data_IF_864551277879
#
_entry.id   IF_864551277879
#
_cell.length_a   1.000
_cell.length_b   1.000
_cell.length_c   1.000
_cell.angle_alpha   90.00
_cell.angle_beta   90.00
_cell.angle_gamma   90.00
#
_symmetry.space_group_name_H-M   'P 1'
#
loop_
_entity.id
_entity.type
_entity.pdbx_description
1 polymer ?
#
# COMPACT_ATOMS: atom_id res chain seq x y z
N UNK A 1 -7.78 15.38 -25.58
CA UNK A 1 -7.89 15.18 -25.25
C UNK A 1 -8.22 15.17 -24.03
N UNK A 2 -8.56 14.99 -23.37
CA UNK A 2 -8.82 15.29 -22.35
C UNK A 2 -9.23 14.34 -22.43
N UNK A 3 -8.26 13.77 -21.24
CA UNK A 3 -8.85 12.81 -20.81
C UNK A 3 -8.98 13.43 -19.51
N UNK A 4 -9.82 12.28 -19.30
CA UNK A 4 -10.28 12.09 -17.40
C UNK A 4 -9.06 12.57 -16.57
N UNK A 5 -9.24 13.56 -15.68
CA UNK A 5 -8.58 13.91 -15.08
C UNK A 5 -8.46 13.57 -13.79
N UNK A 6 -9.35 12.56 -13.05
CA UNK A 6 -9.32 11.25 -12.20
C UNK A 6 -7.84 10.64 -12.43
N UNK A 7 -8.13 9.99 -13.67
CA UNK A 7 -7.84 8.55 -14.53
C UNK A 7 -6.16 9.38 -14.44
N UNK A 8 -5.90 10.40 -15.14
CA UNK A 8 -4.80 10.99 -15.25
C UNK A 8 -3.81 10.95 -13.81
N UNK A 9 -4.59 11.59 -12.73
CA UNK A 9 -4.25 11.80 -11.57
C UNK A 9 -3.49 10.54 -11.29
N UNK A 10 -4.44 9.73 -11.18
CA UNK A 10 -4.79 8.64 -10.16
C UNK A 10 -3.82 7.29 -10.97
N UNK A 11 -3.39 7.24 -12.31
CA UNK A 11 -3.68 6.36 -13.41
C UNK A 11 -1.84 5.70 -12.71
N UNK A 12 -1.11 5.00 -13.01
CA UNK A 12 0.23 4.45 -12.66
C UNK A 12 0.30 3.38 -13.87
N UNK A 13 1.42 3.26 -14.71
CA UNK A 13 1.54 2.48 -15.88
C UNK A 13 1.21 0.95 -15.54
N UNK A 14 0.87 0.52 -16.23
CA UNK A 14 0.47 -0.94 -16.04
C UNK A 14 1.88 -1.83 -14.62
N UNK A 15 3.25 -1.47 -15.57
CA UNK A 15 4.39 -2.09 -14.74
C UNK A 15 4.16 -1.37 -13.18
N UNK A 16 3.86 -0.04 -13.15
CA UNK A 16 3.99 0.04 -11.53
C UNK A 16 2.96 -0.31 -10.97
N UNK A 17 1.33 -0.64 -11.36
CA UNK A 17 0.74 -0.83 -10.77
C UNK A 17 0.96 -2.43 -10.37
N UNK A 18 1.31 -3.51 -11.17
CA UNK A 18 2.37 -4.79 -10.75
C UNK A 18 3.00 -4.23 -9.48
N UNK A 19 3.85 -3.16 -9.63
CA UNK A 19 4.69 -3.41 -8.07
C UNK A 19 3.94 -2.20 -6.97
N UNK A 20 3.26 -1.96 -6.87
CA UNK A 20 2.46 -1.58 -6.06
C UNK A 20 1.45 -2.73 -5.62
N UNK A 21 1.02 -3.68 -6.33
CA UNK A 21 0.14 -4.55 -5.65
C UNK A 21 1.21 -5.95 -5.10
N UNK A 22 1.93 -5.85 -5.59
CA UNK A 22 3.17 -6.98 -5.08
C UNK A 22 3.68 -6.15 -3.87
N UNK A 23 4.02 -4.65 -3.97
CA UNK A 23 3.97 -4.30 -2.29
C UNK A 23 2.91 -4.19 -1.18
N UNK A 24 1.98 -4.44 -1.58
CA UNK A 24 0.50 -4.56 -0.80
C UNK A 24 0.63 -6.00 -0.39
N UNK A 25 0.72 -6.72 -1.30
CA UNK A 25 0.90 -8.14 -0.62
C UNK A 25 2.08 -8.73 0.35
N UNK A 26 3.22 -7.99 -0.11
CA UNK A 26 4.53 -8.02 0.72
C UNK A 26 3.79 -7.67 2.00
N UNK A 27 3.49 -6.03 2.07
CA UNK A 27 2.99 -5.78 3.46
C UNK A 27 2.34 -6.59 4.03
N UNK A 28 1.18 -6.98 3.42
CA UNK A 28 0.09 -7.24 4.06
C UNK A 28 1.12 -8.63 4.65
N UNK A 29 1.60 -9.96 4.33
CA UNK A 29 1.87 -10.88 4.81
C UNK A 29 3.06 -10.94 5.65
N UNK A 30 3.70 -9.56 6.23
CA UNK A 30 4.37 -8.86 6.97
C UNK A 30 3.24 -8.96 8.10
N UNK A 31 2.68 -8.21 8.22
CA UNK A 31 1.49 -8.46 9.43
C UNK A 31 1.06 -9.62 9.86
N UNK A 32 0.84 -10.07 8.60
CA UNK A 32 -0.08 -11.72 9.27
C UNK A 32 1.38 -12.42 9.61
N UNK A 33 2.64 -12.53 9.43
CA UNK A 33 3.70 -13.08 10.20
C UNK A 33 4.19 -12.39 11.41
N UNK A 34 3.63 -11.83 11.35
CA UNK A 34 4.23 -10.97 13.15
C UNK A 34 3.22 -11.20 14.03
N UNK A 35 2.18 -11.65 13.47
CA UNK A 35 0.81 -12.20 14.47
C UNK A 35 0.64 -10.81 14.95
N UNK A 36 0.35 -9.93 14.51
CA UNK A 36 -0.26 -8.46 14.55
C UNK A 36 -2.03 -8.97 14.54
N UNK A 37 -2.16 -8.35 16.07
CA UNK A 37 -3.74 -8.25 15.67
C UNK A 37 -4.49 -6.99 14.82
N UNK A 38 -3.83 -6.78 14.22
CA UNK A 38 -3.88 -5.87 13.22
C UNK A 38 -4.79 -6.69 11.86
N UNK A 39 -4.02 -7.75 11.63
CA UNK A 39 -4.37 -8.89 11.39
C UNK A 39 -5.68 -9.72 11.20
N UNK A 40 -5.83 -9.54 12.68
CA UNK A 40 -7.38 -10.34 12.81
C UNK A 40 -8.06 -10.09 11.90
N UNK A 41 -9.56 -10.70 11.75
CA UNK A 41 -10.49 -10.18 10.86
C UNK A 41 -11.40 -9.06 11.57
N UNK A 42 -11.40 -8.59 12.62
CA UNK A 42 -11.95 -7.25 12.70
C UNK A 42 -11.27 -6.31 12.02
N UNK A 43 -9.81 -6.26 12.26
CA UNK A 43 -9.08 -4.99 11.87
C UNK A 43 -8.94 -4.90 10.49
N UNK A 44 -8.91 -6.35 9.94
CA UNK A 44 -7.99 -6.48 8.65
C UNK A 44 -8.34 -5.65 7.25
N UNK A 45 -9.95 -5.40 7.37
CA UNK A 45 -10.25 -4.04 6.25
C UNK A 45 -9.70 -3.01 6.11
N UNK A 46 -9.74 -2.62 7.17
CA UNK A 46 -9.00 -0.93 7.84
C UNK A 46 -7.74 -1.45 7.34
N UNK A 47 -7.25 -2.32 8.29
CA UNK A 47 -5.45 -2.49 7.94
C UNK A 47 -5.10 -2.40 6.59
N UNK A 48 -5.81 -3.26 6.05
CA UNK A 48 -5.66 -3.26 4.59
C UNK A 48 -6.10 -1.76 3.83
N UNK A 49 -7.10 -1.03 4.15
CA UNK A 49 -7.21 0.19 3.65
C UNK A 49 -6.10 0.97 3.61
N UNK A 50 -5.54 1.29 4.89
CA UNK A 50 -4.33 1.97 4.94
C UNK A 50 -2.78 1.69 4.79
N UNK A 51 -2.99 0.10 4.16
CA UNK A 51 -1.24 -0.22 3.57
C UNK A 51 -1.65 0.63 1.96
N UNK A 52 -2.97 -0.10 1.17
CA UNK A 52 -2.79 0.23 -0.18
C UNK A 52 -2.98 2.33 -0.34
N UNK A 53 -3.48 2.75 0.78
CA UNK A 53 -3.56 4.21 0.06
C UNK A 53 -2.45 4.45 1.02
N UNK A 54 -1.43 4.39 1.70
CA UNK A 54 -0.09 4.61 1.56
C UNK A 54 0.94 4.21 0.92
N UNK A 55 0.57 3.16 0.06
CA UNK A 55 1.47 2.72 -0.58
C UNK A 55 1.26 3.73 -2.39
N UNK A 56 0.24 4.00 -2.36
CA UNK A 56 -0.19 4.95 -3.60
C UNK A 56 0.11 6.10 -2.99
N UNK A 57 0.15 6.79 -2.01
CA UNK A 57 0.56 7.79 -1.96
C UNK A 57 2.21 8.36 -1.97
N UNK A 58 3.01 7.01 -1.24
CA UNK A 58 4.06 6.83 -1.57
C UNK A 58 4.99 6.87 -3.22
N UNK A 59 4.45 5.72 -3.81
CA UNK A 59 4.39 5.97 -5.16
C UNK A 59 4.07 7.06 -6.05
N UNK A 60 3.17 7.93 -5.86
CA UNK A 60 2.92 9.66 -6.10
C UNK A 60 3.99 10.47 -5.92
N UNK A 61 4.48 10.31 -4.91
CA UNK A 61 5.76 10.75 -4.57
C UNK A 61 7.07 10.39 -5.52
N UNK A 62 6.92 9.39 -6.34
CA UNK A 62 8.21 9.03 -7.10
C UNK A 62 9.16 7.94 -6.35
N UNK A 63 8.02 7.00 -5.55
CA UNK A 63 9.05 5.82 -5.02
C UNK A 63 8.53 4.94 -5.94
N UNK A 64 9.15 3.80 -6.01
CA UNK A 64 9.41 2.95 -6.97
C UNK A 64 9.91 1.27 -6.58
N UNK A 65 10.56 1.26 -5.73
CA UNK A 65 11.00 0.10 -5.08
C UNK A 65 9.97 -0.88 -4.22
N UNK A 66 9.76 -2.28 -4.80
CA UNK A 66 8.56 -2.79 -4.15
C UNK A 66 8.75 -2.97 -2.22
N UNK A 67 10.07 -2.98 -1.83
CA UNK A 67 10.30 -3.55 -0.56
C UNK A 67 10.30 -2.02 -0.31
N UNK A 68 10.73 -1.01 -0.44
CA UNK A 68 10.68 -0.03 0.12
C UNK A 68 9.07 0.51 0.42
N UNK A 69 7.99 0.30 -0.83
CA UNK A 69 6.72 0.69 -0.62
C UNK A 69 6.58 -0.11 0.38
N UNK A 70 6.60 -1.55 0.23
CA UNK A 70 5.87 -2.10 1.75
C UNK A 70 6.38 -2.05 3.22
N UNK A 71 7.35 -1.62 3.17
CA UNK A 71 7.86 -1.39 4.38
C UNK A 71 7.72 0.01 4.73
N UNK A 72 7.54 0.96 4.20
CA UNK A 72 6.98 2.01 4.35
C UNK A 72 5.51 2.03 5.15
N UNK A 73 4.82 0.93 4.52
CA UNK A 73 3.48 1.13 4.60
C UNK A 73 3.37 0.43 6.13
N UNK A 74 3.96 -0.75 6.15
CA UNK A 74 3.79 -1.72 7.45
C UNK A 74 4.31 -0.80 8.45
N UNK A 75 5.49 0.07 8.34
CA UNK A 75 5.98 1.17 9.18
C UNK A 75 4.41 1.93 9.68
N UNK A 76 4.24 2.72 8.71
CA UNK A 76 3.44 3.88 9.09
C UNK A 76 1.97 3.00 9.96
N UNK A 77 1.85 1.38 9.10
CA UNK A 77 0.47 1.14 9.93
C UNK A 77 0.75 1.04 11.58
N UNK A 78 1.71 0.30 11.45
CA UNK A 78 1.98 -0.10 13.06
C UNK A 78 2.02 1.11 14.20
N UNK A 79 3.16 2.40 13.20
CA UNK A 79 3.06 3.43 14.37
C UNK A 79 1.66 4.39 14.60
N UNK A 80 0.91 4.07 13.54
CA UNK A 80 -0.67 4.89 13.71
C UNK A 80 -1.73 4.14 14.46
N UNK A 81 -1.05 2.31 14.88
CA UNK A 81 -2.28 1.34 15.50
C UNK A 81 -1.49 1.14 16.59
N UNK A 82 -0.59 1.54 17.20
CA UNK A 82 0.26 0.88 18.21
C UNK A 82 -0.71 0.48 19.39
#
# INVERSE_FOLDING_TARGET
MTTVPLLDQSAFEPEVIEVLAAAFEDAWASIEKSGSSLASPRYKRVAQEILAKRIIETAQRGERDRQRLSEDAVTYLTQSYK
#
